data_IF_307097798194
#
_entry.id   IF_307097798194
#
_cell.length_a   1.000
_cell.length_b   1.000
_cell.length_c   1.000
_cell.angle_alpha   90.00
_cell.angle_beta   90.00
_cell.angle_gamma   90.00
#
_symmetry.space_group_name_H-M   'P 1'
#
loop_
_entity.id
_entity.type
_entity.pdbx_description
1 polymer ?
#
# COMPACT_ATOMS: atom_id res chain seq x y z
N UNK A 1 -58.35 -5.77 9.54
CA UNK A 1 -57.39 -5.08 9.74
C UNK A 1 -56.03 -5.80 10.83
N UNK A 2 -55.29 -6.71 10.41
CA UNK A 2 -54.25 -7.38 11.37
C UNK A 2 -52.93 -6.22 11.88
N UNK A 3 -52.76 -5.91 12.47
CA UNK A 3 -51.89 -4.63 12.82
C UNK A 3 -50.68 -5.73 13.02
N UNK A 4 -49.35 -5.45 12.46
CA UNK A 4 -48.71 -7.01 12.29
C UNK A 4 -47.54 -5.66 13.14
N UNK A 5 -46.83 -6.22 14.13
CA UNK A 5 -46.25 -5.90 15.12
C UNK A 5 -44.39 -5.76 14.69
N UNK A 6 -43.95 -4.74 14.61
CA UNK A 6 -42.83 -4.67 13.92
C UNK A 6 -41.65 -5.69 14.15
N UNK A 7 -41.06 -5.73 13.26
CA UNK A 7 -40.24 -7.33 13.30
C UNK A 7 -38.91 -6.71 14.46
N UNK A 8 -38.71 -7.93 15.35
CA UNK A 8 -37.54 -7.38 16.16
C UNK A 8 -35.94 -7.16 16.01
N UNK A 9 -35.79 -6.19 15.92
CA UNK A 9 -33.99 -5.96 15.62
C UNK A 9 -33.24 -7.08 16.44
N UNK A 10 -32.18 -7.88 15.32
CA UNK A 10 -32.13 -8.51 15.91
C UNK A 10 -30.89 -8.14 17.08
N UNK A 11 -31.38 -8.58 18.30
CA UNK A 11 -30.03 -8.50 19.02
C UNK A 11 -28.81 -8.57 18.29
N UNK A 12 -27.52 -8.07 18.63
CA UNK A 12 -26.51 -7.23 17.92
C UNK A 12 -25.38 -9.01 18.90
N UNK A 13 -24.72 -9.35 17.78
CA UNK A 13 -24.41 -11.10 18.46
C UNK A 13 -23.65 -10.56 19.83
N UNK A 14 -23.34 -11.23 20.92
CA UNK A 14 -22.75 -11.05 21.95
C UNK A 14 -21.07 -11.21 21.87
N UNK A 15 -20.49 -10.43 22.52
CA UNK A 15 -19.12 -10.39 22.41
C UNK A 15 -18.39 -11.71 22.67
N UNK A 16 -17.29 -11.81 22.14
CA UNK A 16 -16.22 -12.69 22.38
C UNK A 16 -15.63 -12.99 23.86
N UNK A 17 -15.89 -14.35 23.93
CA UNK A 17 -14.80 -14.82 25.21
C UNK A 17 -13.78 -13.55 25.56
N UNK A 18 -13.69 -13.59 26.50
CA UNK A 18 -12.72 -12.58 27.11
C UNK A 18 -12.38 -11.29 27.09
N UNK A 19 -13.82 -10.56 26.36
CA UNK A 19 -13.67 -9.10 26.17
C UNK A 19 -14.84 -8.17 27.38
N UNK A 20 -14.37 -7.34 27.65
CA UNK A 20 -14.92 -6.39 28.17
C UNK A 20 -15.33 -5.20 27.37
N UNK A 21 -16.67 -4.93 27.79
CA UNK A 21 -16.95 -3.40 27.76
C UNK A 21 -17.37 -2.50 28.33
N UNK A 22 -16.96 -0.93 27.93
CA UNK A 22 -17.54 0.03 29.56
C UNK A 22 -17.66 1.45 28.45
N UNK A 23 -18.90 2.22 29.29
CA UNK A 23 -19.06 3.20 28.84
C UNK A 23 -17.83 4.21 28.29
N UNK A 24 -18.13 5.03 26.88
CA UNK A 24 -16.92 6.21 26.83
C UNK A 24 -17.94 7.70 27.66
N UNK A 25 -17.23 8.49 28.01
CA UNK A 25 -17.43 9.62 29.04
C UNK A 25 -18.24 10.61 27.37
N UNK A 26 -17.63 10.16 26.43
CA UNK A 26 -18.08 11.09 25.46
C UNK A 26 -19.38 10.13 24.48
N UNK A 27 -19.83 9.23 24.81
CA UNK A 27 -20.12 8.44 23.71
C UNK A 27 -19.39 7.12 23.44
N UNK A 28 -20.25 6.27 23.04
CA UNK A 28 -19.33 5.19 22.73
C UNK A 28 -18.96 4.06 23.90
N UNK A 29 -18.48 2.84 23.93
CA UNK A 29 -17.32 1.85 24.19
C UNK A 29 -15.76 1.83 24.24
N UNK A 30 -15.38 1.66 25.27
CA UNK A 30 -13.91 0.99 25.61
C UNK A 30 -14.13 -0.57 25.66
N UNK A 31 -13.55 -1.22 24.25
CA UNK A 31 -13.66 -2.75 24.66
C UNK A 31 -12.52 -3.46 24.53
N UNK A 32 -12.18 -4.08 25.43
CA UNK A 32 -11.28 -4.26 25.78
C UNK A 32 -11.01 -6.32 25.67
N UNK A 33 -10.35 -6.80 24.84
CA UNK A 33 -10.70 -7.83 24.59
C UNK A 33 -9.19 -8.68 24.96
N UNK A 34 -9.29 -9.78 26.02
CA UNK A 34 -7.45 -10.25 26.19
C UNK A 34 -7.39 -11.47 26.13
N UNK A 35 -8.51 -12.13 25.14
CA UNK A 35 -8.52 -13.46 24.62
C UNK A 35 -8.64 -13.76 23.03
N UNK A 36 -8.53 -12.08 22.81
CA UNK A 36 -8.18 -12.03 21.40
C UNK A 36 -9.61 -12.52 20.63
N UNK A 37 -10.19 -12.67 19.31
CA UNK A 37 -11.29 -12.33 18.60
C UNK A 37 -11.10 -13.84 17.78
N UNK A 38 -11.76 -15.16 17.94
CA UNK A 38 -11.92 -16.67 17.57
C UNK A 38 -12.82 -16.19 16.03
N UNK A 39 -12.42 -17.08 15.27
CA UNK A 39 -13.28 -17.50 14.16
C UNK A 39 -14.78 -17.56 14.15
N UNK A 40 -15.47 -16.64 12.88
CA UNK A 40 -17.21 -17.06 12.95
C UNK A 40 -17.28 -15.51 14.48
N UNK A 41 -16.77 -14.85 15.10
CA UNK A 41 -17.14 -14.06 15.58
C UNK A 41 -16.74 -12.44 15.38
N UNK A 42 -17.47 -11.74 15.85
CA UNK A 42 -17.05 -10.29 15.52
C UNK A 42 -17.51 -9.49 17.05
N UNK A 43 -16.51 -8.71 16.86
CA UNK A 43 -16.59 -7.27 17.50
C UNK A 43 -16.79 -6.23 17.08
N UNK A 44 -18.00 -5.89 17.61
CA UNK A 44 -18.26 -4.26 17.20
C UNK A 44 -18.59 -3.09 18.27
N UNK A 45 -18.14 -1.96 17.66
CA UNK A 45 -18.09 -0.55 18.23
C UNK A 45 -19.28 -0.66 18.23
N UNK A 46 -19.73 1.01 17.56
CA UNK A 46 -21.35 1.52 17.89
C UNK A 46 -21.47 2.59 16.99
N UNK A 47 -21.93 3.32 16.53
CA UNK A 47 -22.36 4.71 15.91
C UNK A 47 -21.36 5.78 15.99
N UNK A 48 -20.64 5.42 17.39
CA UNK A 48 -19.73 6.63 18.06
C UNK A 48 -18.41 6.32 17.74
N UNK A 49 -17.17 7.36 18.50
CA UNK A 49 -15.82 6.91 18.54
C UNK A 49 -15.29 6.35 19.75
N UNK A 50 -15.13 4.72 19.09
CA UNK A 50 -14.71 3.82 20.25
C UNK A 50 -13.27 3.27 20.58
N UNK A 51 -12.95 2.78 21.54
CA UNK A 51 -11.80 2.35 21.80
C UNK A 51 -11.59 0.64 21.95
N UNK A 52 -11.17 0.17 20.86
CA UNK A 52 -11.07 -1.42 20.29
C UNK A 52 -9.63 -1.45 20.40
N UNK A 53 -9.39 -2.85 22.12
CA UNK A 53 -7.87 -3.57 22.41
C UNK A 53 -8.32 -4.21 22.28
N UNK A 54 -7.46 -5.47 21.22
CA UNK A 54 -7.63 -6.55 21.07
C UNK A 54 -6.16 -6.99 21.70
N UNK A 55 -5.93 -7.97 22.52
CA UNK A 55 -4.74 -8.35 22.96
C UNK A 55 -4.81 -10.42 23.49
N UNK A 56 -3.94 -11.29 23.14
CA UNK A 56 -3.82 -12.47 24.04
C UNK A 56 -5.23 -13.52 23.76
N UNK A 57 -3.97 -14.61 22.88
CA UNK A 57 -4.78 -15.73 22.90
C UNK A 57 -4.30 -17.02 22.05
N UNK A 58 -4.23 -18.23 22.36
CA UNK A 58 -3.71 -19.35 21.38
C UNK A 58 -5.03 -18.87 19.90
N UNK A 59 -4.46 -18.12 19.26
CA UNK A 59 -5.32 -17.77 17.92
C UNK A 59 -6.05 -16.56 17.79
N UNK A 60 -4.77 -15.49 17.72
CA UNK A 60 -5.16 -13.75 18.02
C UNK A 60 -6.17 -13.52 17.12
N UNK A 61 -6.25 -12.99 16.38
CA UNK A 61 -7.58 -12.41 15.77
C UNK A 61 -7.95 -13.37 14.06
N UNK A 62 -9.00 -14.14 14.00
CA UNK A 62 -9.73 -14.74 13.30
C UNK A 62 -10.97 -14.36 12.88
N UNK A 63 -11.80 -13.94 14.09
CA UNK A 63 -12.81 -13.05 13.76
C UNK A 63 -13.07 -11.55 12.73
N UNK A 64 -13.83 -10.97 12.96
CA UNK A 64 -13.63 -9.63 12.46
C UNK A 64 -13.71 -8.75 13.53
N UNK A 65 -13.11 -7.44 13.56
CA UNK A 65 -13.22 -6.60 14.56
C UNK A 65 -13.51 -4.86 13.41
N UNK A 66 -14.90 -4.77 14.38
CA UNK A 66 -15.74 -3.11 13.43
C UNK A 66 -15.78 -2.28 14.71
N UNK A 67 -14.70 -1.40 14.53
CA UNK A 67 -15.44 -0.28 14.62
C UNK A 67 -16.78 0.51 14.97
N UNK A 68 -16.88 0.55 13.29
CA UNK A 68 -19.04 0.92 12.81
C UNK A 68 -18.79 2.28 12.58
N UNK A 69 -18.86 3.04 13.47
CA UNK A 69 -18.97 4.34 13.23
C UNK A 69 -18.17 5.42 13.77
N UNK A 70 -18.05 6.66 13.94
CA UNK A 70 -17.20 7.81 14.54
C UNK A 70 -16.22 7.79 14.41
N UNK A 71 -14.99 8.28 15.26
CA UNK A 71 -13.78 8.24 14.75
C UNK A 71 -13.44 7.07 16.02
N UNK A 72 -12.35 5.69 15.61
CA UNK A 72 -12.34 4.75 16.31
C UNK A 72 -10.95 4.57 16.45
N UNK A 73 -10.25 4.13 17.45
CA UNK A 73 -9.27 4.03 17.91
C UNK A 73 -9.53 1.99 18.27
N UNK A 74 -8.55 1.35 17.18
CA UNK A 74 -8.46 0.10 17.01
C UNK A 74 -6.89 -0.49 16.97
N UNK A 75 -6.56 -0.90 18.25
CA UNK A 75 -5.54 -1.54 18.91
C UNK A 75 -5.25 -2.96 18.98
N UNK A 76 -4.73 -3.97 17.94
CA UNK A 76 -4.35 -5.15 17.66
C UNK A 76 -3.10 -5.31 18.12
N UNK A 77 -2.31 -5.79 19.28
CA UNK A 77 -1.57 -5.92 19.81
C UNK A 77 -1.09 -7.17 20.42
N UNK A 78 0.22 -7.67 19.65
CA UNK A 78 0.66 -8.95 20.05
C UNK A 78 1.09 -9.44 21.53
N UNK A 79 0.14 -10.62 22.04
CA UNK A 79 0.73 -11.53 22.71
C UNK A 79 1.32 -12.96 22.39
N UNK A 80 2.71 -13.21 23.28
CA UNK A 80 3.48 -13.72 22.41
C UNK A 80 3.27 -15.19 22.25
N UNK A 81 2.58 -15.68 20.97
CA UNK A 81 2.57 -17.06 21.05
C UNK A 81 3.52 -17.60 20.98
N UNK A 82 3.82 -18.69 21.46
CA UNK A 82 5.01 -19.84 21.52
C UNK A 82 5.01 -20.85 20.37
N UNK A 83 5.89 -20.23 19.01
CA UNK A 83 5.97 -20.84 18.15
C UNK A 83 5.10 -21.40 16.83
N UNK A 84 3.84 -20.29 17.01
CA UNK A 84 3.02 -20.43 15.35
C UNK A 84 3.38 -19.33 14.71
N UNK A 85 3.33 -19.69 13.53
CA UNK A 85 3.19 -18.90 12.37
C UNK A 85 2.00 -18.71 11.92
N UNK A 86 2.13 -16.83 11.40
CA UNK A 86 0.99 -16.01 11.43
C UNK A 86 -0.10 -15.90 12.11
N UNK A 87 -0.57 -14.39 12.67
CA UNK A 87 -1.15 -14.06 13.56
C UNK A 87 -2.91 -13.48 13.20
N UNK A 88 -2.41 -12.33 12.34
CA UNK A 88 -4.12 -12.12 12.21
C UNK A 88 -4.33 -12.18 10.91
N UNK A 89 -5.68 -13.54 11.07
CA UNK A 89 -6.69 -13.80 9.36
C UNK A 89 -7.68 -12.99 9.17
N UNK A 90 -8.41 -12.46 10.41
CA UNK A 90 -9.45 -12.05 10.51
C UNK A 90 -9.36 -10.20 9.95
N UNK A 91 -10.82 -9.73 10.23
CA UNK A 91 -10.73 -8.67 9.35
C UNK A 91 -10.88 -7.37 10.52
N UNK A 92 -10.16 -6.39 10.17
CA UNK A 92 -10.24 -5.21 10.72
C UNK A 92 -11.24 -4.42 10.04
N UNK A 93 -11.77 -3.67 10.81
CA UNK A 93 -13.04 -2.44 9.72
C UNK A 93 -12.85 -1.29 10.36
N UNK A 94 -12.44 -0.13 10.37
CA UNK A 94 -12.64 0.94 11.22
C UNK A 94 -14.03 1.51 11.20
N UNK A 95 -14.61 1.92 9.71
CA UNK A 95 -16.39 1.89 9.33
C UNK A 95 -16.07 3.39 8.62
N UNK A 96 -17.81 4.28 9.25
CA UNK A 96 -17.44 5.59 9.15
C UNK A 96 -16.97 6.34 10.47
N UNK A 97 -15.88 7.32 9.81
CA UNK A 97 -15.42 8.41 10.63
C UNK A 97 -13.48 8.26 10.47
N UNK A 98 -12.90 9.31 11.23
CA UNK A 98 -11.38 9.03 11.07
C UNK A 98 -10.94 8.41 11.91
N UNK A 99 -10.29 6.69 11.47
CA UNK A 99 -10.17 6.41 12.18
C UNK A 99 -8.65 5.58 12.55
N UNK A 100 -8.50 5.02 13.59
CA UNK A 100 -6.93 4.77 14.24
C UNK A 100 -6.73 3.46 13.98
N UNK A 101 -5.93 3.18 13.18
CA UNK A 101 -5.71 1.16 13.35
C UNK A 101 -4.75 1.08 13.69
N UNK A 102 -4.31 0.36 14.51
CA UNK A 102 -2.39 0.02 14.93
C UNK A 102 -2.70 -1.85 15.30
N UNK A 103 -1.90 -2.47 14.10
CA UNK A 103 -1.47 -3.68 14.20
C UNK A 103 0.28 -3.50 14.58
N UNK A 104 0.27 -4.20 16.00
CA UNK A 104 1.65 -3.90 16.20
C UNK A 104 2.19 -5.20 16.51
N UNK A 105 2.76 -5.62 15.68
CA UNK A 105 3.75 -6.58 15.46
C UNK A 105 5.17 -7.06 15.37
N UNK A 106 5.81 -7.94 16.37
CA UNK A 106 7.47 -8.44 15.83
C UNK A 106 7.85 -8.95 15.52
N UNK A 107 6.88 -10.04 14.44
CA UNK A 107 6.95 -10.79 13.59
C UNK A 107 7.33 -10.04 12.55
N UNK A 108 7.94 -10.80 11.30
CA UNK A 108 8.16 -10.22 9.92
C UNK A 108 6.63 -10.51 9.47
N UNK A 109 5.89 -10.97 9.62
CA UNK A 109 4.52 -11.17 8.86
C UNK A 109 3.47 -11.35 9.52
N UNK A 110 2.65 -10.23 9.94
CA UNK A 110 1.69 -10.42 10.57
C UNK A 110 0.48 -10.26 10.59
N UNK A 111 0.24 -9.81 9.12
CA UNK A 111 -1.03 -9.54 8.53
C UNK A 111 -1.14 -10.64 7.50
N UNK A 112 -2.46 -11.17 7.44
CA UNK A 112 -3.17 -12.15 6.21
C UNK A 112 -4.05 -11.50 6.19
N UNK A 113 -5.40 -10.84 7.51
CA UNK A 113 -6.86 -10.70 6.95
C UNK A 113 -6.40 -9.11 6.27
N UNK A 114 -8.27 -8.77 5.95
CA UNK A 114 -8.14 -7.43 5.35
C UNK A 114 -7.96 -6.55 6.50
N UNK A 115 -7.78 -5.40 6.36
CA UNK A 115 -7.93 -4.24 7.11
C UNK A 115 -8.12 -3.05 6.18
N UNK A 116 -9.34 -2.55 6.74
CA UNK A 116 -10.12 -1.57 5.68
C UNK A 116 -9.99 -0.42 6.88
N UNK A 117 -9.83 0.82 6.56
CA UNK A 117 -9.90 2.21 6.81
C UNK A 117 -11.53 2.40 6.92
N UNK A 118 -12.31 2.42 5.59
CA UNK A 118 -13.91 2.88 5.55
C UNK A 118 -13.84 3.63 5.06
N UNK A 119 -14.68 4.94 5.31
CA UNK A 119 -15.05 6.31 5.18
C UNK A 119 -14.20 7.47 5.91
N UNK A 120 -13.61 8.56 5.55
CA UNK A 120 -13.30 9.58 7.07
C UNK A 120 -11.50 9.49 6.51
N UNK A 121 -10.69 10.27 6.93
CA UNK A 121 -9.58 10.22 7.02
C UNK A 121 -8.78 9.37 8.14
N UNK A 122 -8.63 8.28 7.64
CA UNK A 122 -7.93 7.05 8.34
C UNK A 122 -6.31 7.12 8.62
N UNK A 123 -6.07 6.20 9.62
CA UNK A 123 -4.56 6.02 9.73
C UNK A 123 -4.11 4.17 10.05
N UNK A 124 -3.59 4.36 9.20
CA UNK A 124 -3.29 2.33 9.55
C UNK A 124 -2.22 2.30 9.16
N UNK A 125 -1.69 1.93 11.06
CA UNK A 125 -0.30 1.12 11.44
C UNK A 125 0.21 -0.17 11.16
N UNK A 126 0.90 -0.87 10.32
CA UNK A 126 0.42 -2.46 10.52
C UNK A 126 2.54 -2.92 10.70
N UNK A 127 2.69 -3.80 11.18
CA UNK A 127 4.09 -4.57 10.66
C UNK A 127 3.86 -5.15 9.20
N UNK A 128 4.68 -6.39 9.65
CA UNK A 128 4.25 -7.16 7.87
C UNK A 128 3.13 -7.73 7.35
N UNK A 129 3.07 -7.65 5.90
CA UNK A 129 1.87 -7.67 5.05
C UNK A 129 2.13 -9.39 4.30
N UNK A 130 1.40 -10.22 4.54
CA UNK A 130 1.72 -11.12 3.60
C UNK A 130 0.26 -12.42 3.58
N UNK A 131 0.76 -13.13 2.65
CA UNK A 131 -0.35 -14.22 2.18
C UNK A 131 -1.69 -13.81 1.44
N UNK A 132 -1.79 -12.81 0.67
CA UNK A 132 -3.09 -12.42 -0.15
C UNK A 132 -3.54 -11.35 1.18
N UNK A 133 -3.38 -10.79 2.10
CA UNK A 133 -3.47 -9.45 3.10
C UNK A 133 -4.12 -8.60 2.03
N UNK A 134 -5.13 -7.82 2.29
CA UNK A 134 -5.46 -6.74 1.80
C UNK A 134 -5.40 -5.41 2.85
N UNK A 135 -5.12 -4.01 2.57
CA UNK A 135 -4.44 -3.16 3.38
C UNK A 135 -5.70 -2.12 2.52
N UNK A 136 -6.57 -1.25 2.79
CA UNK A 136 -7.47 -0.34 1.63
C UNK A 136 -7.92 0.71 2.97
N UNK A 137 -7.04 1.72 2.18
CA UNK A 137 -7.65 2.72 3.20
C UNK A 137 -9.38 3.30 2.91
N UNK A 138 -9.58 3.36 1.51
CA UNK A 138 -11.30 3.55 1.17
C UNK A 138 -11.57 4.82 0.93
N UNK A 139 -12.45 5.89 1.36
CA UNK A 139 -12.64 6.74 1.26
C UNK A 139 -12.35 7.96 2.12
N UNK A 140 -11.47 8.78 1.42
CA UNK A 140 -10.70 10.20 2.52
C UNK A 140 -8.94 10.18 2.32
N UNK A 141 -8.92 11.25 2.61
CA UNK A 141 -7.26 11.28 2.76
C UNK A 141 -6.55 10.44 3.76
N UNK A 142 -6.17 9.49 3.51
CA UNK A 142 -5.69 8.32 4.17
C UNK A 142 -4.09 8.45 4.75
N UNK A 143 -3.73 7.58 5.44
CA UNK A 143 -2.05 7.30 6.01
C UNK A 143 -1.90 5.60 5.96
N UNK A 144 -1.89 5.08 4.98
CA UNK A 144 -1.25 3.75 5.40
C UNK A 144 0.35 3.52 5.60
N UNK A 145 0.83 2.92 6.83
CA UNK A 145 2.06 2.97 7.28
C UNK A 145 2.22 1.60 7.49
N UNK A 146 3.35 0.47 6.61
CA UNK A 146 3.43 -0.83 7.14
C UNK A 146 4.99 -1.30 7.03
N UNK A 147 5.03 -2.31 7.47
CA UNK A 147 6.46 -2.88 7.29
C UNK A 147 6.56 -3.77 5.82
N UNK A 148 7.29 -4.67 5.44
CA UNK A 148 7.75 -5.64 4.84
C UNK A 148 6.13 -6.22 4.30
N UNK A 149 6.32 -5.80 2.86
CA UNK A 149 5.23 -6.29 2.06
C UNK A 149 5.09 -7.60 1.23
N UNK A 150 4.30 -8.72 1.19
CA UNK A 150 4.82 -10.02 0.28
C UNK A 150 3.25 -10.83 0.13
N UNK A 151 3.39 -10.20 -1.53
CA UNK A 151 2.27 -10.75 -1.96
C UNK A 151 1.04 -10.45 -1.52
N UNK A 152 0.68 -8.93 -1.46
CA UNK A 152 -0.53 -8.63 -0.80
C UNK A 152 -0.93 -7.55 -1.57
N UNK A 153 -2.29 -6.91 -1.43
CA UNK A 153 -2.79 -6.17 -2.21
C UNK A 153 -2.90 -4.96 -0.96
N UNK A 154 -2.87 -3.59 -1.18
CA UNK A 154 -2.44 -2.24 -0.59
C UNK A 154 -2.94 -1.30 -1.83
N UNK A 155 -4.13 -0.54 -1.03
CA UNK A 155 -4.99 0.22 -2.11
C UNK A 155 -5.11 2.18 -1.28
N UNK A 156 -5.18 2.58 -1.53
CA UNK A 156 -5.19 3.80 -0.80
C UNK A 156 -6.46 4.06 -0.53
N UNK A 157 -7.27 4.52 -1.78
CA UNK A 157 -8.88 4.64 -1.93
C UNK A 157 -9.08 5.66 -2.84
N UNK A 158 -10.28 6.05 -2.87
CA UNK A 158 -10.56 7.28 -2.87
C UNK A 158 -9.98 8.76 -1.87
N UNK A 159 -8.88 9.56 -2.69
CA UNK A 159 -8.44 10.55 -1.96
C UNK A 159 -7.09 10.90 -1.54
N UNK A 160 -6.15 11.95 -1.34
CA UNK A 160 -5.24 12.06 -1.52
C UNK A 160 -4.64 11.72 -0.18
N UNK A 161 -3.88 10.44 -0.70
CA UNK A 161 -3.15 9.36 0.09
C UNK A 161 -1.45 9.49 0.42
N UNK A 162 -1.24 8.93 1.20
CA UNK A 162 -0.04 8.59 2.05
C UNK A 162 0.49 7.50 2.38
N UNK A 163 1.09 6.10 1.12
CA UNK A 163 1.43 5.26 1.74
C UNK A 163 2.90 4.88 1.91
N UNK A 164 3.40 4.58 2.95
CA UNK A 164 5.08 4.38 3.17
C UNK A 164 4.83 3.07 3.47
N UNK A 165 5.60 2.01 2.77
CA UNK A 165 5.99 0.53 2.65
C UNK A 165 7.82 0.89 3.14
N UNK A 166 7.86 -0.14 3.74
CA UNK A 166 9.21 -0.55 4.29
C UNK A 166 9.94 -1.51 3.22
N UNK A 167 8.95 -1.97 2.36
CA UNK A 167 9.30 -3.26 0.98
C UNK A 167 7.83 -3.73 0.47
N UNK A 168 7.60 -3.65 -0.65
CA UNK A 168 6.82 -4.31 -1.68
C UNK A 168 7.11 -5.70 -2.98
N UNK A 169 7.12 -6.83 -2.60
CA UNK A 169 7.63 -7.56 -2.96
C UNK A 169 6.70 -8.71 -3.20
N UNK A 170 6.54 -8.84 -4.78
CA UNK A 170 5.67 -9.78 -5.45
C UNK A 170 6.83 -11.20 -6.07
N UNK A 171 6.16 -11.47 -5.83
CA UNK A 171 7.36 -13.71 -6.43
C UNK A 171 6.71 -13.40 -7.89
N UNK A 172 7.25 -13.33 -8.58
CA UNK A 172 7.04 -13.70 -10.54
C UNK A 172 5.53 -14.46 -10.75
N UNK A 173 5.47 -15.36 -9.97
CA UNK A 173 4.38 -16.20 -9.98
C UNK A 173 2.97 -15.65 -9.50
N UNK A 174 2.77 -14.32 -8.95
CA UNK A 174 1.94 -13.88 -8.41
C UNK A 174 1.22 -12.93 -9.31
N UNK A 175 -0.23 -12.69 -9.71
CA UNK A 175 -0.69 -12.13 -10.79
C UNK A 175 -2.10 -11.24 -9.76
N UNK A 176 -1.93 -11.29 -8.26
CA UNK A 176 -2.97 -10.91 -7.85
C UNK A 176 -2.58 -9.44 -6.96
N UNK A 177 -1.29 -9.53 -6.77
CA UNK A 177 -0.97 -8.14 -6.04
C UNK A 177 -0.38 -7.00 -6.65
N UNK A 178 -1.29 -6.22 -5.92
CA UNK A 178 -1.37 -4.63 -6.45
C UNK A 178 -0.60 -3.61 -5.17
N UNK A 179 -0.04 -2.41 -5.43
CA UNK A 179 -0.23 -1.39 -4.40
C UNK A 179 -0.23 -0.25 -6.22
N UNK A 180 -1.07 0.65 -5.01
CA UNK A 180 -1.99 1.53 -5.77
C UNK A 180 -2.42 2.71 -4.54
N UNK A 181 -2.13 4.47 -5.18
CA UNK A 181 -2.66 4.95 -4.69
C UNK A 181 -4.34 5.30 -4.63
N UNK A 182 -4.40 4.82 -5.91
CA UNK A 182 -6.23 5.28 -6.53
C UNK A 182 -6.54 6.66 -6.91
N UNK A 183 -7.68 7.22 -6.84
CA UNK A 183 -7.72 8.17 -7.25
C UNK A 183 -7.88 9.33 -6.48
N UNK A 184 -6.78 10.55 -6.86
CA UNK A 184 -6.37 11.72 -6.22
C UNK A 184 -5.16 11.67 -6.25
N UNK A 185 -4.18 12.93 -5.82
CA UNK A 185 -2.80 13.36 -5.58
C UNK A 185 -2.29 12.49 -4.57
N UNK A 186 -1.97 11.02 -5.20
CA UNK A 186 -1.19 10.17 -4.13
C UNK A 186 0.48 10.85 -3.82
N UNK A 187 0.97 10.20 -2.03
CA UNK A 187 2.37 10.36 -1.95
C UNK A 187 2.57 8.56 -1.87
N UNK A 188 3.32 8.21 -2.22
CA UNK A 188 3.77 6.29 -2.42
C UNK A 188 5.58 6.75 -1.90
N UNK A 189 5.47 6.34 -0.95
CA UNK A 189 6.85 6.25 -0.42
C UNK A 189 7.60 4.73 -0.26
N UNK A 190 8.18 3.81 -1.28
CA UNK A 190 8.52 2.25 -1.26
C UNK A 190 10.41 2.54 -1.25
N UNK A 191 10.35 1.36 0.57
CA UNK A 191 12.16 1.30 0.26
C UNK A 191 12.50 -0.01 -0.48
N UNK A 192 12.19 -0.49 -1.18
CA UNK A 192 12.63 -1.56 -2.26
C UNK A 192 10.83 -2.43 -2.66
N UNK A 193 11.30 -2.16 -3.88
CA UNK A 193 9.60 -2.55 -4.70
C UNK A 193 10.13 -3.84 -5.65
N UNK A 194 9.63 -4.89 -5.79
CA UNK A 194 9.95 -5.95 -6.18
C UNK A 194 8.11 -6.28 -7.32
N UNK A 195 7.45 -5.83 -7.31
CA UNK A 195 5.90 -5.90 -7.61
C UNK A 195 5.73 -4.65 -9.04
N UNK A 196 4.33 -4.55 -9.56
CA UNK A 196 3.78 -3.52 -9.62
C UNK A 196 3.31 -2.06 -8.84
N UNK A 197 3.80 -0.68 -9.45
CA UNK A 197 2.97 -0.10 -8.36
C UNK A 197 2.63 0.92 -9.47
N UNK A 198 1.42 1.48 -8.97
CA UNK A 198 0.66 2.39 -9.62
C UNK A 198 0.21 3.95 -8.79
N UNK A 199 0.17 4.84 -9.29
CA UNK A 199 -0.06 6.29 -8.71
C UNK A 199 -1.24 6.09 -8.49
N UNK A 200 -2.19 6.08 -9.81
CA UNK A 200 -3.19 5.93 -10.22
C UNK A 200 -4.01 7.48 -10.96
N UNK A 201 -5.13 8.15 -10.98
CA UNK A 201 -5.84 8.99 -11.54
C UNK A 201 -5.75 10.28 -10.56
N UNK A 202 -4.11 11.36 -10.75
CA UNK A 202 -4.12 12.38 -10.16
C UNK A 202 -2.98 12.97 -10.25
N UNK A 203 -2.45 13.63 -9.38
CA UNK A 203 -1.15 14.15 -9.42
C UNK A 203 -0.60 13.69 -8.31
N UNK A 204 0.11 12.40 -8.59
CA UNK A 204 1.26 11.82 -7.62
C UNK A 204 2.48 11.72 -7.63
N UNK A 205 3.04 11.77 -6.01
CA UNK A 205 4.66 11.84 -5.86
C UNK A 205 5.10 10.59 -5.49
N UNK A 206 5.62 9.84 -6.87
CA UNK A 206 6.48 8.20 -6.08
C UNK A 206 7.67 8.26 -5.81
N UNK A 207 8.00 7.65 -4.58
CA UNK A 207 9.01 7.61 -4.21
C UNK A 207 9.59 6.14 -3.70
N UNK A 208 10.77 5.52 -5.13
CA UNK A 208 11.08 4.06 -4.83
C UNK A 208 12.72 4.50 -4.27
N UNK A 209 13.00 3.62 -3.55
CA UNK A 209 14.32 3.88 -2.76
C UNK A 209 15.38 2.76 -3.66
N UNK A 210 14.64 1.49 -4.22
CA UNK A 210 15.10 0.37 -4.57
C UNK A 210 14.59 -0.64 -5.20
N UNK A 211 14.83 -0.68 -6.61
CA UNK A 211 14.48 -2.51 -7.04
C UNK A 211 15.29 -3.71 -6.54
N UNK A 212 13.82 -4.58 -6.25
CA UNK A 212 13.85 -5.65 -5.99
C UNK A 212 15.51 -6.82 -6.40
N UNK A 213 15.87 -7.56 -5.94
CA UNK A 213 16.88 -8.57 -6.43
C UNK A 213 16.34 -9.77 -6.89
N UNK A 214 17.16 -10.55 -8.36
CA UNK A 214 16.82 -11.35 -8.75
C UNK A 214 16.84 -13.04 -7.46
N UNK A 215 15.63 -13.62 -6.78
CA UNK A 215 15.55 -14.45 -5.58
C UNK A 215 15.33 -15.67 -6.26
N UNK A 216 15.14 -15.87 -7.59
CA UNK A 216 14.40 -17.28 -8.12
C UNK A 216 15.00 -16.97 -9.71
N UNK A 217 14.21 -18.36 -10.41
CA UNK A 217 14.60 -18.63 -11.92
C UNK A 217 13.55 -17.47 -12.81
N UNK A 218 12.56 -17.60 -12.08
CA UNK A 218 11.37 -16.49 -12.73
C UNK A 218 11.73 -15.26 -12.42
N UNK A 219 11.45 -14.63 -13.76
CA UNK A 219 12.01 -13.04 -13.67
C UNK A 219 10.65 -12.40 -13.81
N UNK A 220 10.41 -11.09 -13.26
CA UNK A 220 9.43 -10.19 -13.48
C UNK A 220 10.19 -8.86 -13.03
N UNK A 221 9.38 -8.27 -14.66
CA UNK A 221 9.93 -6.68 -14.85
C UNK A 221 9.13 -5.67 -13.69
N UNK A 222 9.36 -5.26 -12.70
CA UNK A 222 9.55 -4.26 -11.72
C UNK A 222 8.71 -3.19 -12.15
N UNK A 223 7.27 -2.34 -12.04
CA UNK A 223 6.60 -1.76 -13.13
C UNK A 223 6.47 -0.61 -11.67
N UNK A 224 6.65 0.62 -12.94
CA UNK A 224 6.00 1.73 -11.57
C UNK A 224 6.10 2.38 -12.92
N UNK A 225 4.42 3.19 -12.76
CA UNK A 225 3.21 3.99 -13.69
C UNK A 225 3.08 5.06 -13.21
N UNK A 226 2.87 6.47 -13.15
CA UNK A 226 2.04 7.38 -12.70
C UNK A 226 0.51 7.51 -12.94
N UNK A 227 0.22 6.80 -14.42
CA UNK A 227 -1.20 6.62 -14.83
C UNK A 227 -1.37 8.19 -15.49
N UNK A 228 -2.95 8.07 -14.80
CA UNK A 228 -3.43 9.63 -15.46
C UNK A 228 -3.30 10.41 -14.42
N UNK A 229 -2.44 11.54 -15.31
CA UNK A 229 -2.56 13.03 -14.27
C UNK A 229 -0.97 13.63 -14.46
N UNK A 230 -0.07 14.73 -13.71
CA UNK A 230 1.26 15.45 -13.51
C UNK A 230 1.95 14.54 -12.51
N UNK A 231 2.40 13.42 -12.75
CA UNK A 231 3.46 12.76 -11.61
C UNK A 231 4.63 13.39 -11.69
N UNK A 232 5.27 12.80 -10.37
CA UNK A 232 6.42 13.15 -10.21
C UNK A 232 6.86 11.59 -9.49
N UNK A 233 7.71 10.52 -10.57
CA UNK A 233 8.01 9.91 -10.13
C UNK A 233 10.08 9.90 -9.73
N UNK A 234 10.18 9.44 -8.48
CA UNK A 234 11.47 9.29 -8.36
C UNK A 234 12.19 7.66 -7.63
N UNK A 235 13.37 7.57 -8.30
CA UNK A 235 13.50 6.20 -7.91
C UNK A 235 14.89 6.16 -7.97
N UNK A 236 15.56 5.52 -6.89
CA UNK A 236 16.74 4.79 -7.27
C UNK A 236 17.86 4.35 -8.56
N UNK A 237 18.73 4.14 -8.89
CA UNK A 237 19.56 3.26 -10.15
C UNK A 237 18.54 2.65 -10.19
N UNK A 238 18.04 2.42 -11.29
CA UNK A 238 17.39 1.08 -12.07
C UNK A 238 18.23 0.13 -13.05
N UNK A 239 18.32 -0.99 -13.06
CA UNK A 239 18.80 -2.06 -13.70
C UNK A 239 20.52 -1.47 -13.34
N UNK A 240 20.78 -2.05 -12.64
CA UNK A 240 22.33 -1.66 -11.97
C UNK A 240 23.21 -2.41 -12.30
N UNK A 241 23.07 -4.05 -12.22
CA UNK A 241 23.73 -5.10 -12.28
C UNK A 241 22.75 -6.35 -12.59
N UNK A 242 23.28 -7.50 -13.07
CA UNK A 242 22.66 -8.69 -13.57
C UNK A 242 21.55 -9.35 -12.38
N UNK A 243 22.16 -8.55 -11.10
CA UNK A 243 21.22 -9.60 -10.01
C UNK A 243 19.82 -8.34 -9.84
N UNK A 244 19.47 -7.54 -10.12
CA UNK A 244 18.43 -6.64 -9.96
C UNK A 244 17.58 -7.23 -10.58
N UNK A 245 15.97 -7.26 -10.47
CA UNK A 245 14.36 -7.27 -11.79
C UNK A 245 15.19 -6.24 -12.70
N UNK A 246 14.67 -6.60 -13.81
CA UNK A 246 14.18 -5.61 -14.76
C UNK A 246 13.26 -4.46 -14.44
N UNK A 247 13.83 -3.38 -14.56
CA UNK A 247 12.77 -1.98 -14.25
C UNK A 247 12.04 -1.38 -15.22
N UNK A 248 10.63 -1.32 -15.76
CA UNK A 248 10.19 -0.22 -16.70
C UNK A 248 9.36 0.44 -14.98
N UNK A 249 9.96 2.34 -15.92
CA UNK A 249 9.01 3.19 -15.40
C UNK A 249 8.03 3.98 -16.58
N UNK A 250 7.01 3.97 -16.47
CA UNK A 250 6.43 4.79 -17.04
C UNK A 250 5.54 6.24 -16.31
N UNK A 251 5.57 7.31 -17.29
CA UNK A 251 4.78 8.28 -16.72
C UNK A 251 3.36 8.00 -16.76
N UNK A 252 2.67 8.17 -18.14
CA UNK A 252 1.41 7.72 -18.12
C UNK A 252 0.82 8.92 -19.02
N UNK A 253 -0.36 9.42 -18.67
CA UNK A 253 -0.92 10.25 -19.66
C UNK A 253 -0.71 11.53 -18.63
N UNK A 254 -0.11 12.03 -19.32
CA UNK A 254 -0.14 13.88 -18.65
C UNK A 254 1.45 14.54 -18.66
N UNK A 255 1.74 15.55 -18.01
CA UNK A 255 2.87 16.07 -17.81
C UNK A 255 3.87 15.96 -16.90
N UNK A 256 4.72 14.90 -17.04
CA UNK A 256 5.24 14.02 -16.03
C UNK A 256 6.40 14.20 -16.10
N UNK A 257 7.76 14.02 -14.28
CA UNK A 257 8.31 14.51 -13.75
C UNK A 257 8.93 12.83 -13.41
N UNK A 258 9.89 12.71 -14.74
CA UNK A 258 10.58 11.42 -14.00
C UNK A 258 12.33 11.25 -13.56
N UNK A 259 12.49 11.52 -12.38
CA UNK A 259 14.28 11.58 -11.95
C UNK A 259 14.63 10.26 -11.32
N UNK A 260 15.90 10.32 -12.17
CA UNK A 260 16.68 8.69 -11.85
C UNK A 260 17.62 8.66 -12.07
N UNK A 261 18.89 8.50 -11.71
CA UNK A 261 20.40 8.48 -11.52
C UNK A 261 20.62 8.11 -12.78
N UNK A 262 20.32 6.86 -13.20
CA UNK A 262 21.14 5.57 -14.12
C UNK A 262 19.75 4.52 -14.58
N UNK A 263 19.80 4.24 -15.98
CA UNK A 263 18.84 3.04 -16.27
C UNK A 263 19.64 2.42 -17.12
N UNK A 264 19.70 1.17 -16.58
CA UNK A 264 20.18 -0.13 -17.42
C UNK A 264 21.94 -0.42 -17.41
N UNK A 265 22.62 -0.07 -16.93
CA UNK A 265 24.26 -0.15 -16.17
C UNK A 265 24.48 -1.83 -16.22
N UNK A 266 23.67 -2.62 -16.27
CA UNK A 266 23.91 -4.18 -16.18
C UNK A 266 22.49 -5.27 -16.25
N UNK A 267 21.55 -4.20 -16.42
CA UNK A 267 20.25 -5.17 -17.01
C UNK A 267 19.27 -4.35 -17.50
N UNK A 268 18.31 -5.17 -18.24
CA UNK A 268 17.03 -4.05 -18.72
C UNK A 268 16.41 -3.34 -18.20
N UNK A 269 16.54 -2.16 -18.29
CA UNK A 269 15.57 -1.38 -18.05
C UNK A 269 15.44 -0.18 -19.17
N UNK A 270 14.09 0.34 -18.66
CA UNK A 270 13.40 1.24 -19.37
C UNK A 270 12.70 2.39 -18.80
N UNK A 271 12.68 3.61 -19.18
CA UNK A 271 11.88 4.62 -18.00
C UNK A 271 11.26 5.58 -19.41
N UNK A 272 9.92 5.99 -19.77
CA UNK A 272 9.21 6.41 -20.84
C UNK A 272 8.24 7.44 -20.02
N UNK A 273 8.29 8.75 -21.05
CA UNK A 273 7.04 9.37 -20.60
C UNK A 273 5.77 9.10 -20.79
N UNK A 274 5.78 8.43 -22.17
CA UNK A 274 4.48 7.87 -23.01
C UNK A 274 3.60 8.83 -23.14
N UNK A 275 2.93 9.92 -23.06
CA UNK A 275 1.48 10.63 -23.86
C UNK A 275 2.10 11.79 -23.28
N UNK A 276 1.74 12.99 -23.75
CA UNK A 276 1.90 14.33 -23.22
C UNK A 276 3.44 14.90 -22.70
N UNK A 277 3.75 16.23 -22.78
CA UNK A 277 4.83 16.75 -22.52
C UNK A 277 6.00 16.63 -21.26
N UNK A 278 6.64 15.39 -21.21
CA UNK A 278 7.11 15.23 -20.34
C UNK A 278 9.12 15.37 -19.79
N UNK A 279 9.47 15.51 -18.14
CA UNK A 279 10.71 15.78 -18.49
C UNK A 279 11.33 14.26 -17.84
N UNK A 280 12.46 13.90 -18.19
CA UNK A 280 13.28 12.32 -17.75
C UNK A 280 14.52 13.04 -17.75
N UNK A 281 14.80 13.08 -16.35
CA UNK A 281 16.07 13.52 -15.83
C UNK A 281 16.89 12.98 -14.63
N UNK A 282 17.73 12.96 -14.26
CA UNK A 282 18.62 12.70 -13.05
C UNK A 282 18.21 13.48 -11.59
N UNK A 283 18.32 13.06 -10.69
CA UNK A 283 18.12 13.81 -9.48
C UNK A 283 18.42 15.28 -9.74
N UNK A 284 17.72 16.19 -9.42
CA UNK A 284 18.06 17.76 -9.24
C UNK A 284 18.03 18.26 -10.41
N UNK A 285 17.50 17.85 -11.80
CA UNK A 285 17.92 18.15 -12.76
C UNK A 285 19.53 17.56 -13.83
N UNK A 286 20.09 16.69 -13.34
CA UNK A 286 21.18 16.52 -13.91
C UNK A 286 20.72 15.13 -14.65
N UNK A 287 21.83 14.79 -15.53
CA UNK A 287 21.75 14.13 -16.67
C UNK A 287 21.64 12.60 -16.23
N UNK A 288 20.81 11.49 -16.53
CA UNK A 288 20.44 10.12 -16.39
C UNK A 288 21.63 9.62 -17.10
N UNK A 289 22.34 8.95 -16.08
CA UNK A 289 23.09 7.73 -17.20
C UNK A 289 22.69 6.24 -17.64
N UNK A 290 22.04 6.54 -19.11
CA UNK A 290 21.66 5.60 -19.81
C UNK A 290 22.79 4.62 -20.12
N UNK A 291 22.89 2.94 -19.90
CA UNK A 291 23.73 1.89 -19.80
C UNK A 291 23.31 1.23 -21.09
N UNK A 292 24.23 0.19 -21.37
CA UNK A 292 23.91 -0.35 -22.80
C UNK A 292 22.69 -1.22 -22.62
N UNK A 293 21.92 -1.80 -21.79
CA UNK A 293 20.88 -2.15 -21.47
C UNK A 293 20.07 -1.21 -20.89
N UNK A 294 20.15 0.04 -21.15
CA UNK A 294 19.03 0.86 -20.85
C UNK A 294 18.36 1.77 -22.14
N UNK A 295 16.90 1.81 -21.66
CA UNK A 295 16.22 2.80 -22.84
C UNK A 295 14.92 3.83 -22.16
N UNK A 296 15.86 4.92 -22.66
CA UNK A 296 14.68 6.40 -22.14
C UNK A 296 14.18 6.57 -23.38
N UNK A 297 12.86 6.98 -23.08
CA UNK A 297 11.92 6.71 -24.55
C UNK A 297 10.98 8.24 -24.10
N UNK A 298 11.11 9.36 -24.20
CA UNK A 298 10.08 10.47 -24.19
C UNK A 298 8.93 10.21 -24.71
N UNK A 299 8.35 9.01 -25.18
CA UNK A 299 6.97 8.97 -25.46
C UNK A 299 6.12 10.29 -26.40
N UNK A 300 5.05 10.28 -26.71
CA UNK A 300 4.43 11.36 -27.79
C UNK A 300 4.46 12.53 -26.59
N UNK A 301 5.00 13.44 -27.49
CA UNK A 301 4.97 15.07 -27.06
C UNK A 301 6.30 16.02 -26.94
N UNK A 302 6.32 17.19 -26.66
CA UNK A 302 7.65 17.96 -26.96
C UNK A 302 8.52 17.65 -25.40
N UNK A 303 9.06 16.45 -25.12
CA UNK A 303 9.58 15.72 -24.48
C UNK A 303 11.11 16.53 -23.87
N UNK A 304 10.86 16.77 -23.11
CA UNK A 304 12.51 17.02 -22.13
C UNK A 304 13.49 16.29 -21.48
N UNK A 305 14.21 15.47 -22.46
CA UNK A 305 15.12 14.42 -21.55
C UNK A 305 16.87 14.78 -21.30
N UNK A 306 17.21 14.90 -20.23
CA UNK A 306 18.35 15.12 -19.80
C UNK A 306 19.42 13.64 -19.67
N UNK A 307 20.01 13.43 -20.90
CA UNK A 307 20.71 12.12 -20.60
C UNK A 307 22.49 12.42 -21.51
N UNK A 308 23.03 11.06 -20.55
CA UNK A 308 23.89 11.06 -20.65
C UNK A 308 23.61 9.31 -21.31
N UNK A 309 24.47 9.25 -22.80
CA UNK A 309 24.19 8.02 -22.96
C UNK A 309 25.93 7.02 -23.89
N UNK A 310 26.54 7.66 -23.11
CA UNK A 310 27.75 6.96 -23.92
C UNK A 310 28.66 6.31 -23.24
N UNK A 311 27.83 5.61 -22.85
CA UNK A 311 26.97 4.00 -22.13
C UNK A 311 27.32 2.90 -23.15
N UNK A 312 26.28 3.50 -24.22
CA UNK A 312 25.48 2.74 -25.44
C UNK A 312 24.11 2.19 -25.06
N UNK A 313 23.37 3.21 -24.54
CA UNK A 313 21.89 2.91 -23.92
C UNK A 313 21.26 3.87 -25.09
N UNK A 314 19.93 3.45 -25.13
CA UNK A 314 19.09 3.99 -26.25
C UNK A 314 18.35 5.48 -26.17
N UNK A 315 18.16 6.03 -26.31
CA UNK A 315 17.26 7.55 -26.21
C UNK A 315 16.54 7.85 -27.77
N UNK A 316 14.85 8.24 -26.84
CA UNK A 316 14.14 8.14 -28.52
C UNK A 316 13.01 9.10 -28.01
N UNK A 317 12.57 9.52 -28.49
CA UNK A 317 11.39 10.76 -28.64
C UNK A 317 11.73 11.76 -27.53
N UNK A 318 12.93 12.51 -27.38
CA UNK A 318 13.63 13.33 -26.47
C UNK A 318 13.77 14.56 -27.68
N UNK A 319 13.31 15.61 -26.73
CA UNK A 319 13.97 16.82 -27.53
C UNK A 319 15.52 17.24 -27.23
N UNK A 320 16.18 17.90 -28.26
CA UNK A 320 17.49 17.97 -27.77
C UNK A 320 17.84 19.33 -26.51
N UNK A 321 18.57 19.17 -25.41
CA UNK A 321 19.14 19.66 -24.40
C UNK A 321 20.40 20.41 -24.86
#
# INVERSE_FOLDING_TARGET
>A
MAWAAPAAVAEAPADPPGCTRSALPTGGVHIVCSQGVPAGTSLNGTDKADIIEVSGGDAHLNGAVNGLGGDDVITVDRIRASGGSFEIRGSIDGGDGDDRITVTDQDRFSVEGPIHGGAGDDTITTGGVSFRGLIDGGAGDDRITTGGVHSAVIDGGEGNDTLQLAAYVVPAYDKSSRLDGGPGNDTITVGSLSGPLHGGPGADEITVNGIGRLTGRLIRTVTVDGDEGADVIRLGAIGVDDGELPGLVRGGAGADLIEVPSVGLGRNAMVSGDDDDDVIQGPGGTSVVVGPYGTVDGGRGDNLCRTDNRAGGTVTNCGAV
#
